data_IF_345838744033
#
_entry.id   IF_345838744033
#
_cell.length_a   1.000
_cell.length_b   1.000
_cell.length_c   1.000
_cell.angle_alpha   90.00
_cell.angle_beta   90.00
_cell.angle_gamma   90.00
#
_symmetry.space_group_name_H-M   'P 1'
#
loop_
_entity.id
_entity.type
_entity.pdbx_description
1 polymer ?
#
# COMPACT_ATOMS: atom_id res chain seq x y z
N UNK A 1 -63.98 -28.81 31.51
CA UNK A 1 -62.94 -28.84 31.96
C UNK A 1 -62.15 -28.21 33.36
N UNK A 2 -61.72 -28.74 34.07
CA UNK A 2 -61.44 -28.67 35.45
C UNK A 2 -61.01 -26.71 35.29
N UNK A 3 -61.64 -25.81 36.42
CA UNK A 3 -61.77 -24.57 36.45
C UNK A 3 -59.95 -24.04 37.71
N UNK A 4 -59.62 -25.42 38.54
CA UNK A 4 -58.90 -25.10 39.22
C UNK A 4 -59.61 -24.28 40.37
N UNK A 5 -60.51 -23.60 40.28
CA UNK A 5 -60.70 -22.57 41.41
C UNK A 5 -61.17 -23.45 42.60
N UNK A 6 -61.45 -24.87 43.01
CA UNK A 6 -61.88 -25.29 44.05
C UNK A 6 -60.52 -26.84 44.21
N UNK A 7 -60.58 -26.99 45.71
CA UNK A 7 -59.96 -28.31 45.60
C UNK A 7 -60.03 -29.67 44.87
N UNK A 8 -61.48 -29.55 44.89
CA UNK A 8 -62.55 -30.76 44.20
C UNK A 8 -62.34 -30.53 42.10
N UNK A 9 -61.58 -29.56 42.03
CA UNK A 9 -61.35 -28.87 40.91
C UNK A 9 -59.89 -28.65 40.28
N UNK A 10 -58.82 -29.20 40.79
CA UNK A 10 -57.50 -28.99 40.81
C UNK A 10 -56.99 -29.53 39.58
N UNK A 11 -55.92 -28.32 38.92
CA UNK A 11 -55.49 -28.78 37.64
C UNK A 11 -54.33 -29.25 37.90
N UNK A 12 -53.53 -30.50 36.91
CA UNK A 12 -52.41 -30.90 37.40
C UNK A 12 -50.96 -29.56 36.98
N UNK A 13 -50.33 -29.74 37.49
CA UNK A 13 -48.82 -29.05 37.59
C UNK A 13 -48.51 -28.70 36.10
N UNK A 14 -48.55 -29.99 35.15
CA UNK A 14 -48.59 -29.97 33.52
C UNK A 14 -49.10 -28.62 32.96
N UNK A 15 -50.67 -28.87 33.22
CA UNK A 15 -51.29 -28.32 32.38
C UNK A 15 -51.12 -26.27 32.94
N UNK A 16 -51.75 -26.41 34.51
CA UNK A 16 -51.13 -24.93 34.67
C UNK A 16 -49.52 -24.57 34.06
N UNK A 17 -48.74 -25.48 34.17
CA UNK A 17 -47.60 -24.86 33.30
C UNK A 17 -47.73 -24.49 31.72
N UNK A 18 -48.54 -25.29 31.12
CA UNK A 18 -48.89 -25.30 29.67
C UNK A 18 -50.07 -24.11 29.89
N UNK A 19 -50.64 -23.73 30.80
CA UNK A 19 -51.44 -22.40 30.31
C UNK A 19 -50.76 -21.05 30.58
N UNK A 20 -49.71 -21.40 31.14
CA UNK A 20 -48.83 -20.10 31.64
C UNK A 20 -47.66 -19.95 30.30
N UNK A 21 -47.38 -21.01 30.22
CA UNK A 21 -46.25 -20.93 28.70
C UNK A 21 -47.30 -20.22 27.56
N UNK A 22 -48.50 -20.61 27.42
CA UNK A 22 -49.36 -20.35 26.44
C UNK A 22 -49.52 -18.65 26.53
N UNK A 23 -49.66 -18.29 27.63
CA UNK A 23 -49.91 -16.39 28.07
C UNK A 23 -48.87 -15.98 27.59
N UNK A 24 -47.45 -16.75 28.12
CA UNK A 24 -46.49 -15.70 28.25
C UNK A 24 -46.02 -15.72 26.43
N UNK A 25 -46.11 -16.67 25.82
CA UNK A 25 -45.73 -17.16 24.67
C UNK A 25 -46.24 -15.97 23.62
N UNK A 26 -47.40 -15.08 23.77
CA UNK A 26 -48.24 -14.06 23.15
C UNK A 26 -47.59 -13.03 23.64
N UNK A 27 -46.69 -12.91 24.76
CA UNK A 27 -46.12 -11.40 24.59
C UNK A 27 -45.22 -11.23 23.60
N UNK A 28 -45.16 -9.52 22.80
CA UNK A 28 -44.09 -9.25 22.28
C UNK A 28 -42.39 -9.00 23.12
N UNK A 29 -41.41 -9.04 22.14
CA UNK A 29 -40.15 -9.00 22.21
C UNK A 29 -39.88 -7.56 23.07
N UNK A 30 -39.21 -7.56 23.81
CA UNK A 30 -39.41 -6.27 24.54
C UNK A 30 -37.95 -5.76 24.98
N UNK A 31 -37.83 -4.02 24.55
CA UNK A 31 -36.31 -3.90 25.45
C UNK A 31 -36.62 -3.80 26.93
N UNK A 32 -35.49 -4.36 27.21
CA UNK A 32 -35.03 -4.17 28.64
C UNK A 32 -34.05 -3.53 29.26
N UNK A 33 -34.07 -2.32 29.78
CA UNK A 33 -32.77 -1.97 30.31
C UNK A 33 -31.86 -2.32 32.19
N UNK A 34 -31.17 -3.14 32.35
CA UNK A 34 -30.73 -3.72 33.46
C UNK A 34 -29.19 -3.00 33.72
N UNK A 35 -28.77 -3.73 35.03
CA UNK A 35 -27.11 -4.08 35.54
C UNK A 35 -27.40 -5.43 35.34
N UNK A 36 -26.30 -6.04 34.72
CA UNK A 36 -26.31 -7.39 34.65
C UNK A 36 -25.06 -7.75 35.78
N UNK A 37 -25.54 -8.76 36.57
CA UNK A 37 -25.37 -9.11 38.27
C UNK A 37 -24.19 -10.43 38.19
N UNK A 38 -24.97 -11.40 37.09
CA UNK A 38 -23.80 -13.01 36.75
C UNK A 38 -23.67 -12.84 35.79
N UNK A 39 -23.20 -13.49 35.16
CA UNK A 39 -22.71 -14.26 34.04
C UNK A 39 -21.92 -15.82 34.34
N UNK A 40 -22.90 -16.56 33.50
CA UNK A 40 -22.85 -18.13 34.04
C UNK A 40 -22.91 -18.51 32.44
N UNK A 41 -21.64 -18.86 31.91
CA UNK A 41 -21.12 -19.70 30.99
C UNK A 41 -21.15 -21.33 31.16
N UNK A 42 -21.73 -22.68 30.96
CA UNK A 42 -21.26 -24.06 31.21
C UNK A 42 -20.33 -24.25 30.27
N UNK A 43 -19.27 -24.66 30.28
CA UNK A 43 -18.60 -25.85 29.53
C UNK A 43 -19.62 -26.23 28.37
N UNK A 44 -19.17 -26.69 26.94
CA UNK A 44 -19.94 -26.80 26.35
C UNK A 44 -21.27 -27.19 25.70
N UNK A 45 -21.93 -25.68 26.33
CA UNK A 45 -23.53 -25.11 26.40
C UNK A 45 -23.30 -23.90 24.85
N UNK A 46 -24.10 -24.25 24.33
CA UNK A 46 -24.20 -23.01 23.21
C UNK A 46 -25.12 -21.63 24.05
N UNK A 47 -25.25 -21.86 25.27
CA UNK A 47 -26.48 -20.79 26.05
C UNK A 47 -25.43 -20.33 27.05
N UNK A 48 -25.68 -19.25 27.34
CA UNK A 48 -25.54 -17.85 28.10
C UNK A 48 -26.41 -17.98 29.19
N UNK A 49 -26.34 -17.58 30.38
CA UNK A 49 -27.13 -17.64 31.48
C UNK A 49 -26.51 -16.30 32.31
N UNK A 50 -27.88 -15.20 32.11
CA UNK A 50 -27.46 -14.07 32.72
C UNK A 50 -28.78 -13.41 33.96
N UNK A 51 -28.03 -12.54 34.78
CA UNK A 51 -29.09 -12.22 35.78
C UNK A 51 -28.95 -10.64 35.75
N UNK A 52 -30.18 -10.34 34.96
CA UNK A 52 -30.11 -8.81 34.92
C UNK A 52 -31.13 -7.74 35.96
N UNK A 53 -30.67 -7.18 36.66
CA UNK A 53 -30.85 -6.08 37.88
C UNK A 53 -31.30 -4.87 37.88
N UNK A 54 -32.45 -4.68 37.98
CA UNK A 54 -33.03 -2.74 37.96
C UNK A 54 -32.22 -2.12 38.89
N UNK A 55 -31.49 -1.14 38.04
CA UNK A 55 -30.78 -0.15 39.18
C UNK A 55 -31.20 0.40 39.85
N UNK A 56 -32.89 1.30 40.14
CA UNK A 56 -33.46 1.47 41.21
C UNK A 56 -34.32 0.52 41.60
N UNK A 57 -34.82 -0.56 41.48
CA UNK A 57 -36.21 -1.38 42.19
C UNK A 57 -34.94 -2.53 42.47
N UNK A 58 -35.53 -3.65 43.25
CA UNK A 58 -35.07 -5.06 43.96
C UNK A 58 -35.80 -5.67 42.62
N UNK A 59 -35.49 -5.50 41.50
CA UNK A 59 -35.92 -6.57 40.68
C UNK A 59 -34.89 -7.13 39.74
N UNK A 60 -34.91 -8.91 39.53
CA UNK A 60 -33.88 -9.60 38.92
C UNK A 60 -34.93 -10.12 37.78
N UNK A 61 -34.40 -10.16 36.66
CA UNK A 61 -34.96 -10.94 35.44
C UNK A 61 -33.74 -11.92 35.15
N UNK A 62 -33.83 -13.48 34.81
CA UNK A 62 -33.52 -14.16 33.85
C UNK A 62 -32.75 -13.88 32.71
N UNK A 63 -31.57 -14.05 32.06
CA UNK A 63 -31.83 -14.01 30.69
C UNK A 63 -30.72 -14.70 30.06
N UNK A 64 -31.44 -15.57 29.07
CA UNK A 64 -30.91 -16.27 28.56
C UNK A 64 -30.44 -16.36 26.75
N UNK A 65 -29.20 -16.03 26.56
CA UNK A 65 -28.44 -15.56 25.08
C UNK A 65 -28.32 -16.91 24.24
N UNK A 66 -28.04 -16.98 22.99
CA UNK A 66 -26.99 -17.94 22.22
C UNK A 66 -25.35 -17.27 22.65
N UNK A 67 -24.78 -17.84 22.48
CA UNK A 67 -23.09 -17.80 22.63
C UNK A 67 -23.06 -17.06 21.58
N UNK A 68 -23.43 -17.32 20.31
CA UNK A 68 -22.75 -16.50 19.16
C UNK A 68 -23.27 -14.97 19.34
N UNK A 69 -24.74 -14.69 20.04
CA UNK A 69 -25.02 -13.19 20.03
C UNK A 69 -24.22 -12.22 21.38
N UNK A 70 -23.49 -13.30 22.05
CA UNK A 70 -22.37 -12.38 23.15
C UNK A 70 -21.23 -12.40 22.27
N UNK A 71 -20.62 -13.25 21.66
CA UNK A 71 -19.39 -13.81 20.84
C UNK A 71 -19.39 -12.28 20.36
N UNK A 72 -20.56 -11.76 19.56
CA UNK A 72 -20.56 -10.46 18.49
C UNK A 72 -21.09 -9.59 18.63
N UNK A 73 -21.06 -9.66 20.44
CA UNK A 73 -21.17 -8.14 21.03
C UNK A 73 -19.41 -6.99 20.87
N UNK A 74 -20.51 -5.69 20.14
CA UNK A 74 -18.73 -4.71 20.38
C UNK A 74 -18.11 -4.85 21.79
N UNK A 75 -18.56 -5.42 22.55
CA UNK A 75 -17.90 -4.65 24.02
C UNK A 75 -18.14 -6.31 24.63
N UNK A 76 -16.84 -6.74 25.80
CA UNK A 76 -17.08 -7.52 26.18
C UNK A 76 -18.12 -7.45 27.53
N UNK A 77 -18.91 -8.48 27.56
CA UNK A 77 -20.27 -8.30 28.58
C UNK A 77 -19.65 -8.87 29.75
N UNK A 78 -19.47 -8.74 31.01
CA UNK A 78 -19.26 -8.50 31.94
C UNK A 78 -20.09 -8.66 32.92
N UNK A 79 -20.15 -8.87 34.63
CA UNK A 79 -20.92 -8.30 35.55
C UNK A 79 -20.41 -7.03 36.01
N UNK A 80 -21.52 -6.14 36.31
CA UNK A 80 -21.36 -4.94 36.70
C UNK A 80 -22.03 -4.00 35.24
N UNK A 81 -22.15 -4.38 34.12
CA UNK A 81 -22.36 -3.31 32.72
C UNK A 81 -23.52 -3.28 32.83
N UNK A 82 -24.49 -2.11 32.57
CA UNK A 82 -25.37 -1.55 32.00
C UNK A 82 -25.87 -1.79 30.92
N UNK A 83 -26.27 -2.93 30.67
CA UNK A 83 -26.88 -3.27 28.98
C UNK A 83 -28.44 -3.34 28.55
N UNK A 84 -28.48 -2.73 27.61
CA UNK A 84 -30.09 -2.76 26.72
C UNK A 84 -30.26 -4.24 26.44
N UNK A 85 -31.25 -5.00 26.92
CA UNK A 85 -31.20 -6.19 25.96
C UNK A 85 -32.60 -6.46 25.23
N UNK A 86 -32.80 -6.98 24.02
CA UNK A 86 -33.68 -6.82 23.32
C UNK A 86 -34.07 -8.89 23.10
N UNK A 87 -35.31 -8.95 24.12
CA UNK A 87 -35.67 -10.41 23.86
C UNK A 87 -37.07 -10.94 24.08
N UNK A 88 -37.26 -11.75 23.91
CA UNK A 88 -38.70 -12.30 24.45
C UNK A 88 -38.70 -13.33 25.54
N UNK A 89 -40.07 -12.89 26.12
CA UNK A 89 -39.76 -13.71 27.65
C UNK A 89 -40.90 -14.82 26.94
N UNK A 90 -40.14 -15.89 27.79
CA UNK A 90 -40.41 -17.31 27.75
C UNK A 90 -40.74 -18.14 29.02
N UNK A 91 -41.57 -19.55 29.04
CA UNK A 91 -41.79 -19.91 30.06
C UNK A 91 -41.14 -21.22 30.58
N UNK A 92 -39.96 -21.20 30.93
CA UNK A 92 -39.23 -22.84 31.00
C UNK A 92 -40.54 -24.19 31.99
N UNK A 93 -40.53 -24.69 31.39
CA UNK A 93 -42.21 -25.73 32.23
C UNK A 93 -41.43 -26.95 32.81
N UNK A 94 -39.98 -27.26 32.52
CA UNK A 94 -39.73 -27.92 33.31
C UNK A 94 -38.82 -27.48 34.60
N UNK A 95 -38.42 -26.11 34.66
CA UNK A 95 -38.13 -25.69 35.60
C UNK A 95 -39.28 -24.77 36.63
N UNK A 96 -40.42 -24.42 35.89
CA UNK A 96 -41.40 -23.26 36.05
C UNK A 96 -41.21 -22.10 36.57
N UNK A 97 -40.14 -22.03 35.66
CA UNK A 97 -39.33 -20.45 36.10
C UNK A 97 -39.94 -19.70 33.99
N UNK A 98 -39.72 -18.13 34.54
CA UNK A 98 -39.89 -17.33 33.23
C UNK A 98 -38.55 -17.10 33.50
N UNK A 99 -37.84 -16.62 32.08
CA UNK A 99 -36.90 -16.50 31.11
C UNK A 99 -36.84 -15.27 30.10
N UNK A 100 -36.08 -14.50 30.21
CA UNK A 100 -35.87 -13.44 28.94
C UNK A 100 -35.23 -14.19 27.60
N UNK A 101 -35.50 -14.84 26.46
CA UNK A 101 -34.65 -15.35 25.64
C UNK A 101 -34.38 -14.30 24.60
N UNK A 102 -32.98 -13.46 24.88
CA UNK A 102 -32.13 -12.52 24.06
C UNK A 102 -32.08 -12.94 22.79
N UNK A 103 -31.96 -11.88 22.27
CA UNK A 103 -32.19 -11.54 20.54
C UNK A 103 -31.00 -10.59 20.50
N UNK A 104 -30.79 -9.65 20.91
CA UNK A 104 -29.38 -8.43 20.82
C UNK A 104 -29.23 -8.19 22.12
N UNK A 105 -27.96 -7.76 22.43
CA UNK A 105 -27.75 -7.15 23.90
C UNK A 105 -26.78 -6.14 23.29
N UNK A 106 -26.81 -4.50 23.94
CA UNK A 106 -26.17 -3.64 23.80
C UNK A 106 -26.01 -3.13 25.15
N UNK A 107 -24.53 -2.18 25.48
CA UNK A 107 -24.43 -1.60 26.15
C UNK A 107 -24.93 -0.11 26.13
N UNK A 108 -25.42 0.14 27.70
CA UNK A 108 -26.02 1.55 28.03
C UNK A 108 -25.05 2.55 27.55
N UNK A 109 -25.60 3.63 26.72
CA UNK A 109 -24.67 4.63 26.67
C UNK A 109 -23.80 4.58 25.40
N UNK A 110 -23.54 3.74 24.63
CA UNK A 110 -22.05 3.04 23.69
C UNK A 110 -22.69 3.62 22.24
N UNK A 111 -24.39 4.00 21.98
CA UNK A 111 -24.59 5.33 21.06
C UNK A 111 -24.53 5.91 21.19
N UNK A 112 -24.49 6.78 22.22
CA UNK A 112 -24.18 8.57 22.43
C UNK A 112 -23.19 8.81 22.31
N UNK A 113 -21.93 7.42 22.70
CA UNK A 113 -20.71 7.90 22.42
C UNK A 113 -20.03 7.58 21.08
N UNK A 114 -20.74 6.58 20.54
CA UNK A 114 -20.11 6.68 19.05
C UNK A 114 -20.86 8.08 18.34
N UNK A 115 -21.59 8.52 18.08
CA UNK A 115 -22.27 10.02 17.96
C UNK A 115 -21.19 10.97 18.33
N UNK A 116 -20.96 11.29 19.58
CA UNK A 116 -19.61 12.06 19.93
C UNK A 116 -18.55 12.03 19.37
N UNK A 117 -17.98 10.43 19.28
CA UNK A 117 -16.95 10.27 18.15
C UNK A 117 -16.83 10.30 16.96
N UNK A 118 -17.79 10.16 16.02
CA UNK A 118 -18.43 10.54 15.18
C UNK A 118 -17.99 11.82 14.87
N UNK A 119 -18.90 13.34 15.74
CA UNK A 119 -18.75 14.36 15.50
C UNK A 119 -17.63 15.01 16.15
N UNK A 120 -16.31 14.59 16.10
CA UNK A 120 -14.94 14.59 17.02
C UNK A 120 -14.51 14.24 15.66
N UNK A 121 -14.63 13.41 14.82
CA UNK A 121 -13.94 12.89 13.33
C UNK A 121 -14.37 14.13 12.48
N UNK A 122 -15.47 14.17 12.38
CA UNK A 122 -15.92 15.11 11.28
C UNK A 122 -15.60 16.79 11.52
N UNK A 123 -15.15 17.24 12.89
CA UNK A 123 -14.28 18.36 13.20
C UNK A 123 -12.94 18.49 13.14
N UNK A 124 -12.09 17.22 13.55
CA UNK A 124 -10.82 16.92 12.90
C UNK A 124 -10.39 17.07 11.75
N UNK A 125 -11.47 16.17 11.18
CA UNK A 125 -11.56 16.16 9.67
C UNK A 125 -11.60 17.35 8.78
N UNK A 126 -12.78 18.08 9.06
CA UNK A 126 -13.04 19.55 8.35
C UNK A 126 -11.33 20.65 9.30
N UNK A 127 -10.98 20.56 10.08
CA UNK A 127 -9.44 21.11 10.82
C UNK A 127 -8.10 20.88 9.75
N UNK A 128 -8.63 19.46 8.69
CA UNK A 128 -7.25 18.92 8.27
C UNK A 128 -6.33 17.96 8.59
N UNK A 129 -6.69 17.49 9.78
CA UNK A 129 -5.43 16.75 10.89
C UNK A 129 -5.44 15.62 10.07
N UNK A 130 -6.56 14.93 8.94
CA UNK A 130 -6.24 13.91 8.52
C UNK A 130 -5.68 13.62 7.15
N UNK A 131 -5.83 15.00 6.71
CA UNK A 131 -5.01 15.22 4.92
C UNK A 131 -3.94 14.56 4.71
N UNK A 132 -3.57 13.66 3.60
CA UNK A 132 -2.87 13.23 3.44
C UNK A 132 -1.50 14.02 3.31
N UNK A 133 -1.49 14.90 2.77
CA UNK A 133 -0.43 15.83 2.79
C UNK A 133 0.33 16.52 4.06
N UNK A 134 -0.29 15.92 4.85
CA UNK A 134 0.40 15.76 6.41
C UNK A 134 1.07 15.07 6.67
N UNK A 135 1.01 13.83 6.54
CA UNK A 135 1.62 12.50 6.50
C UNK A 135 3.18 12.46 5.78
N UNK A 136 3.82 12.17 6.44
CA UNK A 136 5.55 12.03 6.47
C UNK A 136 5.82 10.45 6.35
N UNK A 137 6.84 10.74 5.44
CA UNK A 137 7.06 9.62 4.71
C UNK A 137 8.00 8.74 6.15
N UNK A 138 7.82 7.56 5.69
CA UNK A 138 8.67 6.80 6.86
C UNK A 138 9.76 6.69 6.51
N UNK A 139 10.99 6.28 7.12
CA UNK A 139 12.25 6.50 6.32
C UNK A 139 12.19 4.93 6.02
N UNK A 140 13.01 4.51 5.07
CA UNK A 140 13.24 3.51 4.78
C UNK A 140 14.20 2.46 5.19
N UNK A 141 15.33 2.74 6.15
CA UNK A 141 15.75 1.88 7.28
C UNK A 141 16.12 2.90 8.46
N UNK A 142 15.05 2.60 9.28
CA UNK A 142 15.17 3.90 10.66
C UNK A 142 16.20 3.21 11.29
N UNK A 143 17.09 3.57 11.80
CA UNK A 143 18.45 3.38 12.85
C UNK A 143 18.29 2.61 14.42
N UNK A 144 16.64 3.44 14.76
CA UNK A 144 16.26 3.61 16.06
C UNK A 144 14.65 4.43 16.36
N UNK A 145 14.01 3.06 16.74
CA UNK A 145 12.38 3.12 16.69
C UNK A 145 12.36 3.43 18.52
N UNK A 146 11.21 4.84 18.18
CA UNK A 146 10.51 4.48 19.34
C UNK A 146 9.34 3.55 19.94
N UNK A 147 9.17 2.89 20.86
CA UNK A 147 7.89 2.14 20.87
C UNK A 147 7.21 2.57 21.93
N UNK A 148 5.84 3.04 21.75
CA UNK A 148 5.12 3.17 22.93
C UNK A 148 4.18 2.19 23.03
N UNK A 149 4.65 1.46 24.11
CA UNK A 149 3.08 0.24 24.25
C UNK A 149 3.01 -0.27 25.68
N UNK A 150 2.02 -1.41 25.84
CA UNK A 150 1.65 -1.83 27.10
C UNK A 150 3.39 -2.24 27.45
N UNK A 151 2.65 -2.74 29.34
CA UNK A 151 3.75 -3.22 29.92
C UNK A 151 3.83 -4.69 29.62
N UNK A 152 4.91 -5.28 29.23
CA UNK A 152 5.25 -6.67 29.22
C UNK A 152 4.28 -7.45 28.11
N UNK A 153 3.51 -6.31 27.26
CA UNK A 153 2.90 -7.02 26.57
C UNK A 153 3.24 -7.83 24.74
N UNK A 154 2.05 -8.53 24.66
CA UNK A 154 2.22 -9.58 23.24
C UNK A 154 3.09 -8.47 22.41
N UNK A 155 1.91 -7.42 22.19
CA UNK A 155 2.46 -6.95 21.12
C UNK A 155 3.89 -6.07 20.94
N UNK A 156 3.89 -5.76 22.21
CA UNK A 156 5.63 -5.04 22.18
C UNK A 156 6.80 -6.41 21.77
N UNK A 157 6.63 -7.23 22.21
CA UNK A 157 7.21 -8.54 21.87
C UNK A 157 7.00 -8.85 20.35
N UNK A 158 6.05 -8.94 19.49
CA UNK A 158 5.22 -8.90 18.36
C UNK A 158 6.51 -8.09 17.81
N UNK A 159 6.50 -6.81 17.81
CA UNK A 159 7.18 -6.06 16.54
C UNK A 159 8.43 -5.72 17.33
N UNK A 160 9.04 -5.78 18.50
CA UNK A 160 10.41 -6.35 18.45
C UNK A 160 11.22 -7.14 17.70
N UNK A 161 10.46 -8.36 17.57
CA UNK A 161 11.01 -9.95 17.70
C UNK A 161 11.24 -9.84 15.70
N UNK A 162 9.48 -9.47 15.81
CA UNK A 162 9.29 -9.20 13.78
C UNK A 162 10.38 -8.16 13.16
N UNK A 163 10.74 -7.04 14.09
CA UNK A 163 11.40 -6.02 13.27
C UNK A 163 12.66 -6.58 13.60
N UNK A 164 13.65 -7.37 14.45
CA UNK A 164 14.56 -7.60 14.88
C UNK A 164 15.01 -9.03 14.09
N UNK A 165 13.60 -10.02 13.31
CA UNK A 165 14.44 -10.89 12.20
C UNK A 165 13.88 -10.58 11.13
N UNK A 166 13.29 -9.76 10.57
CA UNK A 166 13.91 -8.50 9.27
C UNK A 166 15.43 -7.91 9.27
N UNK A 167 15.46 -7.26 10.39
CA UNK A 167 16.74 -6.27 10.28
C UNK A 167 17.12 -6.57 11.55
N UNK A 168 18.39 -7.37 11.79
CA UNK A 168 19.12 -7.29 13.09
C UNK A 168 19.52 -6.28 14.27
N UNK A 169 19.89 -5.31 13.05
CA UNK A 169 20.72 -4.18 13.39
C UNK A 169 20.00 -2.87 14.18
N UNK A 170 18.65 -2.94 14.08
CA UNK A 170 17.48 -1.71 14.63
C UNK A 170 17.90 -1.99 16.33
N UNK A 171 18.19 -0.93 16.72
CA UNK A 171 17.64 -0.27 18.17
C UNK A 171 16.10 0.47 18.44
N UNK A 172 15.71 0.04 19.78
CA UNK A 172 14.27 0.26 20.02
C UNK A 172 14.62 1.19 21.41
N UNK A 173 13.59 2.03 21.85
CA UNK A 173 13.61 2.85 22.78
C UNK A 173 12.66 2.52 23.02
N UNK A 174 12.05 1.90 24.51
CA UNK A 174 10.75 1.02 24.82
C UNK A 174 10.55 2.47 25.52
N UNK A 175 9.17 2.99 25.77
CA UNK A 175 8.10 3.67 26.70
C UNK A 175 7.08 2.72 26.70
N UNK A 176 7.15 1.87 28.44
CA UNK A 176 5.78 1.19 28.84
C UNK A 176 4.94 1.60 29.05
N UNK A 177 4.28 1.94 28.62
CA UNK A 177 2.98 3.25 29.61
C UNK A 177 1.42 1.87 29.52
N UNK A 178 0.65 2.69 30.68
CA UNK A 178 -0.79 2.04 30.26
C UNK A 178 -1.79 2.25 28.62
N UNK A 179 -2.07 1.29 28.31
CA UNK A 179 -2.45 1.14 27.04
C UNK A 179 -4.26 0.97 27.27
N UNK A 180 -4.71 0.92 28.07
CA UNK A 180 -6.39 0.99 28.78
C UNK A 180 -6.24 1.98 30.16
N UNK A 181 -7.78 2.13 29.49
CA UNK A 181 -8.39 2.84 30.82
C UNK A 181 -7.69 4.60 30.64
N UNK A 182 -8.12 5.16 31.71
CA UNK A 182 -8.48 6.97 32.10
C UNK A 182 -6.98 7.15 31.74
N UNK A 183 -6.08 6.83 31.94
CA UNK A 183 -4.79 7.49 32.12
C UNK A 183 -4.08 7.10 30.89
N UNK A 184 -4.40 6.09 30.16
CA UNK A 184 -3.48 5.72 28.61
C UNK A 184 -3.29 6.89 27.56
N UNK A 185 -4.31 7.84 27.47
CA UNK A 185 -4.04 8.54 26.82
C UNK A 185 -3.03 10.05 27.06
N UNK A 186 -3.56 9.67 28.37
CA UNK A 186 -1.94 11.27 28.89
C UNK A 186 -0.64 10.37 29.10
N UNK A 187 -0.72 9.02 29.29
CA UNK A 187 0.55 8.55 29.06
C UNK A 187 1.26 8.10 28.00
N UNK A 188 0.35 7.62 26.81
CA UNK A 188 1.08 8.37 25.57
C UNK A 188 1.28 9.46 25.15
N UNK A 189 0.46 10.39 24.97
CA UNK A 189 0.66 11.79 24.92
C UNK A 189 2.33 12.49 25.47
N UNK A 190 2.10 12.02 27.02
CA UNK A 190 3.44 12.34 27.53
C UNK A 190 4.84 11.60 27.09
N UNK A 191 4.85 10.36 26.54
CA UNK A 191 5.96 9.28 25.82
C UNK A 191 5.83 9.63 24.20
N UNK A 192 5.26 10.33 23.62
CA UNK A 192 5.19 10.76 22.51
C UNK A 192 6.07 12.62 22.28
N UNK A 193 5.54 13.27 23.80
CA UNK A 193 6.10 14.76 23.88
C UNK A 193 7.95 14.23 24.22
N UNK A 194 8.35 13.36 25.24
CA UNK A 194 9.60 12.88 25.47
C UNK A 194 10.06 12.41 24.00
N UNK A 195 9.91 11.40 23.19
CA UNK A 195 10.74 10.98 21.99
C UNK A 195 10.69 12.89 21.13
N UNK A 196 9.61 13.15 20.83
CA UNK A 196 9.79 14.30 20.49
C UNK A 196 10.34 15.41 20.46
N UNK A 197 10.93 15.24 21.91
CA UNK A 197 12.11 16.26 22.32
C UNK A 197 13.52 15.53 22.36
N UNK A 198 13.39 14.58 22.73
CA UNK A 198 14.65 13.96 22.89
C UNK A 198 15.26 14.06 21.06
N UNK A 199 14.68 13.79 20.08
CA UNK A 199 15.09 13.79 18.87
C UNK A 199 15.97 12.52 18.54
N UNK A 200 15.92 11.32 18.90
CA UNK A 200 17.10 10.10 19.06
C UNK A 200 16.15 8.85 18.49
N UNK A 201 14.95 9.01 17.94
CA UNK A 201 14.22 7.90 17.24
C UNK A 201 14.00 8.62 15.77
N UNK A 202 14.06 7.61 14.62
CA UNK A 202 13.93 8.41 13.46
C UNK A 202 11.98 7.81 13.23
N UNK A 203 11.84 6.94 14.15
CA UNK A 203 10.07 6.63 13.39
C UNK A 203 9.62 5.77 15.06
N UNK A 204 8.25 7.04 15.37
CA UNK A 204 7.01 6.12 16.31
C UNK A 204 6.36 5.61 16.39
N UNK A 205 6.73 4.03 16.81
CA UNK A 205 5.79 3.05 16.63
C UNK A 205 4.85 3.11 18.33
N UNK A 206 3.39 2.86 17.87
CA UNK A 206 2.22 3.09 18.84
C UNK A 206 1.16 2.04 18.68
N UNK A 207 1.68 0.75 19.43
CA UNK A 207 1.04 -0.27 19.85
C UNK A 207 0.37 -0.79 20.82
N UNK A 208 -1.04 -1.35 20.77
CA UNK A 208 -1.25 -2.44 21.34
C UNK A 208 -2.19 -3.31 21.22
N UNK A 209 -2.36 -4.88 22.02
CA UNK A 209 -2.88 -5.91 21.43
C UNK A 209 -4.48 -5.40 21.29
N UNK A 210 -4.91 -6.64 21.08
CA UNK A 210 -6.61 -6.84 20.69
C UNK A 210 -6.80 -6.68 22.23
N UNK A 211 -8.35 -6.32 22.28
CA UNK A 211 -9.13 -5.76 23.24
C UNK A 211 -10.82 -5.38 22.78
N UNK A 212 -11.32 -5.18 24.20
CA UNK A 212 -12.38 -4.52 23.55
C UNK A 212 -12.68 -3.06 23.05
N UNK A 213 -14.18 -2.33 22.22
CA UNK A 213 -13.77 -1.22 21.87
C UNK A 213 -13.60 -0.03 22.97
N UNK A 214 -14.27 -0.46 23.93
CA UNK A 214 -13.92 0.66 25.28
C UNK A 214 -12.37 1.12 25.56
N UNK A 215 -11.49 -0.12 25.68
CA UNK A 215 -10.19 -0.12 25.59
C UNK A 215 -9.56 0.54 24.14
N UNK A 216 -10.31 0.94 22.77
CA UNK A 216 -9.37 1.49 21.68
C UNK A 216 -9.99 3.37 22.08
N UNK A 217 -10.81 3.46 23.11
CA UNK A 217 -11.81 5.04 23.29
C UNK A 217 -10.40 5.72 23.72
N UNK A 218 -9.81 5.67 24.00
CA UNK A 218 -8.26 6.50 24.49
C UNK A 218 -7.57 6.37 23.46
N UNK A 219 -7.14 5.71 22.78
CA UNK A 219 -6.86 6.14 21.34
C UNK A 219 -7.48 7.24 19.80
N UNK A 220 -8.82 7.83 20.59
CA UNK A 220 -9.44 8.59 19.93
C UNK A 220 -9.61 9.75 20.77
N UNK A 221 -9.22 10.17 22.10
CA UNK A 221 -8.91 11.43 22.57
C UNK A 221 -8.49 12.18 21.81
N UNK A 222 -8.31 13.52 21.35
CA UNK A 222 -8.58 14.83 20.85
C UNK A 222 -7.26 15.74 21.35
N UNK A 223 -6.96 15.21 22.28
CA UNK A 223 -5.98 15.93 22.82
C UNK A 223 -4.37 15.03 22.46
N UNK A 224 -4.93 13.80 22.34
CA UNK A 224 -3.59 12.64 21.70
C UNK A 224 -3.41 12.38 20.24
N UNK A 225 -4.76 12.83 19.71
CA UNK A 225 -4.99 12.94 18.28
C UNK A 225 -3.76 14.57 17.22
N UNK A 226 -4.41 15.20 18.56
CA UNK A 226 -3.48 16.23 18.27
C UNK A 226 -2.22 16.91 18.49
N UNK A 227 -1.68 16.10 19.32
CA UNK A 227 -0.31 15.92 19.95
C UNK A 227 0.81 15.11 18.65
N UNK A 228 -0.43 14.37 17.66
CA UNK A 228 0.23 13.15 16.41
C UNK A 228 0.44 14.09 16.00
N UNK A 229 -0.38 14.61 15.22
CA UNK A 229 -0.88 15.68 14.26
C UNK A 229 0.70 16.84 14.53
N UNK A 230 0.88 16.94 15.55
CA UNK A 230 2.45 18.01 15.74
C UNK A 230 3.67 17.04 16.04
N UNK A 231 3.60 16.01 16.09
CA UNK A 231 4.59 15.40 15.99
C UNK A 231 5.89 15.44 15.00
N UNK A 232 7.15 15.84 15.41
CA UNK A 232 7.80 16.60 14.33
C UNK A 232 8.58 14.77 13.40
N UNK A 233 7.95 13.69 14.68
CA UNK A 233 8.78 12.44 14.15
C UNK A 233 7.66 11.50 13.27
N UNK A 234 7.69 11.06 12.53
CA UNK A 234 6.84 10.07 12.19
C UNK A 234 5.77 8.82 12.68
N UNK A 235 4.86 9.02 12.94
CA UNK A 235 4.41 8.25 13.55
C UNK A 235 3.16 6.83 12.96
N UNK A 236 3.93 5.78 13.54
CA UNK A 236 3.25 4.48 13.01
C UNK A 236 1.66 4.26 14.01
N UNK A 237 0.86 3.80 13.67
CA UNK A 237 -0.39 3.29 14.29
C UNK A 237 -0.38 1.88 14.31
N UNK A 238 -0.31 1.11 15.34
CA UNK A 238 -0.61 -0.40 15.10
C UNK A 238 -1.43 -0.84 16.45
N UNK A 239 -2.48 -0.40 16.39
CA UNK A 239 -3.75 -0.56 17.53
C UNK A 239 -4.83 -1.49 17.44
N UNK A 240 -5.69 -0.89 15.93
CA UNK A 240 -6.57 -1.42 15.69
C UNK A 240 -6.43 -2.03 14.77
N UNK A 241 -7.88 -3.45 15.12
CA UNK A 241 -7.63 -4.55 13.91
C UNK A 241 -8.56 -3.64 12.80
N UNK A 242 -8.89 -4.47 11.77
CA UNK A 242 -9.86 -3.87 10.08
C UNK A 242 -10.86 -3.40 11.02
N UNK A 243 -11.59 -4.02 11.63
CA UNK A 243 -13.21 -3.70 12.32
C UNK A 243 -13.30 -2.54 12.78
N UNK A 244 -12.34 -2.42 13.66
CA UNK A 244 -12.13 -1.15 14.78
C UNK A 244 -11.23 -0.24 14.42
N UNK A 245 -11.21 1.02 14.16
CA UNK A 245 -10.42 1.90 13.50
C UNK A 245 -10.55 3.11 14.89
N UNK A 246 -9.69 3.30 15.43
CA UNK A 246 -9.60 4.32 16.25
C UNK A 246 -8.84 5.54 15.94
N UNK A 247 -9.50 6.80 16.25
CA UNK A 247 -9.14 8.26 15.48
C UNK A 247 -7.48 8.49 15.23
N UNK A 248 -6.75 7.67 15.78
CA UNK A 248 -5.36 7.91 16.12
C UNK A 248 -4.78 7.02 14.51
N UNK A 249 -5.58 6.04 14.12
CA UNK A 249 -5.50 5.48 12.52
C UNK A 249 -5.23 6.63 11.64
N UNK A 250 -6.31 7.56 11.86
CA UNK A 250 -6.25 8.71 10.59
C UNK A 250 -5.20 9.69 10.30
N UNK A 251 -5.07 9.88 11.59
CA UNK A 251 -4.22 11.16 12.22
C UNK A 251 -2.53 10.43 11.91
N UNK A 252 -2.10 9.57 12.05
CA UNK A 252 -0.81 8.60 12.02
C UNK A 252 -0.48 8.59 10.47
N UNK A 253 0.70 9.03 10.28
CA UNK A 253 1.49 8.97 9.24
C UNK A 253 1.60 7.38 8.11
N UNK A 254 1.42 6.19 9.28
CA UNK A 254 1.23 4.86 8.50
C UNK A 254 0.67 4.43 9.46
N UNK A 255 -0.32 3.61 8.76
CA UNK A 255 -1.38 2.58 9.72
C UNK A 255 -1.00 1.42 9.70
N UNK A 256 -0.77 0.28 10.73
CA UNK A 256 -0.72 -1.14 10.52
C UNK A 256 -1.77 -1.35 11.39
N UNK A 257 -2.05 -2.63 10.35
CA UNK A 257 -3.54 -3.67 11.17
C UNK A 257 -3.06 -4.57 12.71
N UNK A 258 -1.75 -4.60 12.21
CA UNK A 258 -1.26 -5.87 13.64
C UNK A 258 0.26 -5.19 14.07
N UNK A 259 0.67 -5.29 15.27
CA UNK A 259 1.69 -5.37 15.58
C UNK A 259 2.75 -5.83 14.52
N UNK A 260 2.56 -7.21 13.70
CA UNK A 260 3.70 -7.47 12.90
C UNK A 260 3.53 -6.95 11.57
N UNK A 261 1.99 -6.32 11.49
CA UNK A 261 2.27 -5.51 10.20
C UNK A 261 2.56 -4.31 9.99
N UNK A 262 3.02 -3.83 11.38
CA UNK A 262 4.24 -2.25 11.68
C UNK A 262 5.13 -2.93 11.56
N UNK A 263 5.58 -4.03 11.75
CA UNK A 263 7.36 -4.20 11.28
C UNK A 263 7.80 -4.51 10.12
N UNK A 264 7.09 -5.28 9.41
CA UNK A 264 6.98 -5.21 7.90
C UNK A 264 6.81 -4.28 7.00
N UNK A 265 6.07 -2.84 7.94
CA UNK A 265 5.69 -2.11 7.00
C UNK A 265 6.88 -0.66 7.92
N UNK A 266 7.41 -1.45 8.30
CA UNK A 266 9.11 0.14 8.80
C UNK A 266 10.23 -0.53 8.44
N UNK A 267 10.23 -1.82 8.54
CA UNK A 267 11.52 -2.09 7.62
C UNK A 267 11.49 -2.97 6.61
N UNK A 268 12.84 -2.95 5.53
CA UNK A 268 12.92 -3.87 4.61
C UNK A 268 12.97 -5.31 5.15
N UNK A 269 13.08 -6.08 4.42
CA UNK A 269 13.74 -7.45 4.58
C UNK A 269 14.79 -7.52 4.37
N UNK A 270 15.68 -7.87 5.16
CA UNK A 270 17.39 -8.05 5.25
C UNK A 270 17.81 -8.99 4.02
N UNK A 271 16.90 -10.38 3.15
CA UNK A 271 17.54 -11.02 2.35
C UNK A 271 17.21 -10.56 1.44
N UNK A 272 15.73 -9.98 1.28
CA UNK A 272 15.55 -9.32 0.04
C UNK A 272 16.39 -8.25 -0.61
N UNK A 273 16.71 -7.28 0.27
CA UNK A 273 17.83 -6.30 0.10
C UNK A 273 18.56 -6.88 -0.27
N UNK A 274 19.41 -8.03 0.05
CA UNK A 274 21.10 -8.64 -0.17
C UNK A 274 20.89 -9.31 -1.80
N UNK A 275 19.52 -9.70 -2.04
CA UNK A 275 19.10 -10.22 -3.27
C UNK A 275 18.96 -9.14 -4.22
N UNK A 276 18.73 -8.38 -4.07
CA UNK A 276 18.28 -7.27 -4.67
C UNK A 276 19.72 -6.54 -5.49
N UNK A 277 20.83 -6.10 -4.47
CA UNK A 277 22.30 -5.78 -4.26
C UNK A 277 22.57 -6.90 -5.29
N UNK A 278 22.63 -7.92 -5.14
CA UNK A 278 23.28 -9.54 -5.78
C UNK A 278 22.87 -9.37 -7.22
N UNK A 279 21.58 -9.12 -7.26
CA UNK A 279 21.09 -8.92 -9.32
C UNK A 279 21.39 -7.31 -9.52
N UNK A 280 21.70 -6.11 -9.15
CA UNK A 280 22.49 -5.24 -9.46
C UNK A 280 23.91 -5.10 -9.56
N UNK A 281 24.48 -5.77 -9.05
CA UNK A 281 26.13 -6.43 -9.01
C UNK A 281 26.09 -7.41 -10.64
N UNK A 282 25.01 -8.37 -10.80
CA UNK A 282 24.94 -8.87 -12.00
C UNK A 282 24.73 -8.40 -13.05
N UNK A 283 23.86 -7.87 -13.00
CA UNK A 283 23.51 -6.94 -14.17
C UNK A 283 24.52 -5.75 -14.72
N UNK A 284 25.25 -5.58 -13.83
CA UNK A 284 26.34 -4.70 -13.95
C UNK A 284 27.45 -5.16 -14.58
N UNK A 285 27.77 -6.52 -14.08
CA UNK A 285 28.78 -7.30 -14.85
C UNK A 285 28.65 -7.45 -15.86
N UNK A 286 27.37 -7.96 -16.38
CA UNK A 286 27.06 -8.48 -18.10
C UNK A 286 26.97 -6.97 -18.41
N UNK A 287 26.45 -6.06 -18.01
CA UNK A 287 26.26 -4.39 -19.44
C UNK A 287 28.19 -4.47 -19.37
N UNK A 288 28.75 -4.13 -18.78
CA UNK A 288 30.37 -4.22 -18.29
C UNK A 288 30.90 -5.35 -20.03
N UNK A 289 30.63 -6.27 -19.45
CA UNK A 289 31.01 -7.71 -20.40
C UNK A 289 30.08 -7.51 -21.98
N UNK A 290 29.18 -6.89 -22.14
CA UNK A 290 28.63 -6.58 -23.41
C UNK A 290 29.05 -5.78 -24.01
N UNK A 291 29.06 -5.01 -23.19
CA UNK A 291 30.17 -3.44 -24.00
C UNK A 291 31.71 -3.69 -23.89
N UNK A 292 32.40 -4.56 -23.43
CA UNK A 292 33.67 -4.95 -23.63
C UNK A 292 33.85 -5.65 -25.08
N UNK A 293 32.83 -6.62 -25.13
CA UNK A 293 32.79 -7.68 -26.24
C UNK A 293 32.59 -6.85 -27.95
N UNK A 294 31.72 -5.69 -27.56
CA UNK A 294 31.18 -5.04 -28.73
C UNK A 294 32.45 -4.43 -28.92
N UNK A 295 32.86 -3.41 -28.03
CA UNK A 295 34.33 -3.10 -28.19
C UNK A 295 35.06 -3.47 -29.03
N UNK A 296 35.35 -4.85 -28.59
CA UNK A 296 36.68 -5.86 -29.24
C UNK A 296 36.14 -6.16 -30.46
N UNK A 297 34.74 -6.73 -30.89
CA UNK A 297 34.27 -6.90 -32.32
C UNK A 297 34.84 -5.68 -33.40
N UNK A 298 34.30 -4.24 -32.82
CA UNK A 298 34.19 -2.88 -33.36
C UNK A 298 36.16 -2.80 -33.67
N UNK A 299 36.69 -2.89 -32.69
CA UNK A 299 37.99 -3.10 -32.57
C UNK A 299 38.70 -4.32 -34.18
N UNK A 300 38.56 -5.45 -33.70
CA UNK A 300 38.96 -6.27 -34.89
C UNK A 300 38.29 -5.85 -36.01
N UNK A 301 36.96 -5.11 -36.45
CA UNK A 301 36.51 -4.81 -37.89
C UNK A 301 37.32 -3.62 -38.19
N UNK A 302 37.97 -2.66 -37.49
CA UNK A 302 38.65 -1.79 -37.92
C UNK A 302 40.25 -2.38 -37.93
N UNK A 303 40.39 -2.98 -37.89
CA UNK A 303 41.87 -3.68 -37.88
C UNK A 303 41.54 -4.52 -39.07
N UNK A 304 40.81 -5.51 -39.55
CA UNK A 304 40.66 -6.38 -40.36
C UNK A 304 40.33 -5.41 -42.33
N UNK A 305 40.09 -3.76 -41.50
CA UNK A 305 39.60 -2.66 -42.62
C UNK A 305 41.53 -2.60 -43.19
N UNK A 306 41.61 -2.64 -44.85
CA UNK A 306 42.45 -3.06 -45.68
C UNK A 306 43.31 -1.49 -45.58
N UNK A 307 42.46 -0.36 -45.13
CA UNK A 307 43.83 0.44 -44.88
C UNK A 307 44.16 0.44 -43.76
N UNK A 308 43.60 -0.01 -42.66
CA UNK A 308 44.48 -0.72 -41.59
C UNK A 308 45.47 -1.34 -41.27
N UNK A 309 44.95 -2.69 -41.85
CA UNK A 309 45.51 -4.28 -42.00
C UNK A 309 47.00 -4.30 -42.71
N UNK A 310 46.79 -3.28 -44.10
CA UNK A 310 47.73 -3.38 -45.05
C UNK A 310 47.91 -1.85 -45.50
N UNK A 311 48.51 -0.62 -45.00
CA UNK A 311 47.84 0.62 -45.35
C UNK A 311 48.94 0.91 -46.83
N UNK A 312 50.36 0.02 -46.61
CA UNK A 312 50.63 0.01 -48.04
C UNK A 312 50.03 -0.72 -49.44
N UNK A 313 49.22 -1.39 -49.28
CA UNK A 313 48.51 -2.10 -50.61
C UNK A 313 47.47 -1.41 -50.68
N UNK A 314 46.77 -0.68 -49.66
CA UNK A 314 45.81 0.39 -49.80
C UNK A 314 45.93 1.60 -50.86
N UNK A 315 47.34 2.00 -50.39
CA UNK A 315 47.91 2.81 -51.09
C UNK A 315 48.14 2.81 -52.54
N UNK A 316 48.89 1.54 -52.69
CA UNK A 316 49.74 1.23 -53.66
C UNK A 316 48.34 0.74 -54.92
N UNK A 317 47.08 0.03 -54.40
CA UNK A 317 45.80 0.00 -55.48
C UNK A 317 45.32 1.02 -56.30
N UNK A 318 45.05 2.53 -54.38
CA UNK A 318 44.23 3.65 -55.51
C UNK A 318 45.59 4.62 -56.27
N UNK A 319 46.63 4.14 -55.86
CA UNK A 319 47.43 5.01 -56.67
C UNK A 319 47.86 3.99 -58.28
N UNK A 320 47.16 2.72 -58.67
CA UNK A 320 47.26 2.25 -60.02
C UNK A 320 46.26 2.55 -60.22
N UNK A 321 44.76 2.76 -59.68
CA UNK A 321 43.64 2.94 -60.37
C UNK A 321 43.39 4.32 -60.66
N UNK A 322 44.69 5.40 -59.74
CA UNK A 322 44.31 7.17 -60.06
C UNK A 322 45.25 6.65 -61.71
N UNK A 323 46.45 5.82 -61.85
CA UNK A 323 47.11 5.73 -63.03
C UNK A 323 46.44 5.29 -63.88
N UNK A 324 45.51 4.26 -63.67
CA UNK A 324 44.72 4.00 -65.23
C UNK A 324 43.88 4.42 -65.66
N UNK A 325 43.22 5.57 -64.47
CA UNK A 325 42.61 6.50 -64.97
C UNK A 325 42.82 7.93 -65.96
N UNK A 326 43.87 8.57 -64.81
CA UNK A 326 44.47 9.32 -65.90
C UNK A 326 45.12 8.78 -67.12
N UNK A 327 45.90 7.51 -67.43
CA UNK A 327 46.13 7.02 -68.94
C UNK A 327 44.96 7.01 -69.14
N UNK A 328 44.08 5.87 -69.43
CA UNK A 328 42.51 6.39 -69.80
C UNK A 328 41.94 7.63 -70.67
N UNK A 329 42.29 8.41 -69.74
CA UNK A 329 41.62 10.40 -69.60
C UNK A 329 42.74 10.56 -70.81
N UNK A 330 44.12 10.43 -71.00
CA UNK A 330 45.29 10.54 -71.75
C UNK A 330 44.86 10.40 -73.57
N UNK A 331 44.27 9.07 -72.98
CA UNK A 331 43.96 7.94 -74.40
C UNK A 331 42.88 8.63 -75.17
N UNK A 332 41.83 8.72 -74.23
CA UNK A 332 40.35 9.58 -75.14
C UNK A 332 40.62 11.30 -75.83
N UNK A 333 41.54 11.84 -74.83
CA UNK A 333 41.84 13.35 -75.42
C UNK A 333 42.76 12.72 -76.62
N UNK A 334 43.69 11.90 -76.83
CA UNK A 334 44.26 11.99 -77.78
C UNK A 334 43.76 11.60 -78.73
N UNK A 335 42.96 10.14 -78.51
CA UNK A 335 41.71 10.31 -79.72
C UNK A 335 40.78 10.85 -80.37
N UNK A 336 40.17 12.16 -79.09
CA UNK A 336 39.53 13.30 -79.65
C UNK A 336 40.12 14.08 -80.47
N UNK A 337 41.18 14.76 -80.04
CA UNK A 337 41.77 15.73 -80.28
C UNK A 337 42.50 15.23 -81.89
N UNK A 338 42.59 13.49 -82.15
CA UNK A 338 42.89 13.22 -83.50
C UNK A 338 41.51 13.37 -84.41
N UNK A 339 40.45 12.41 -83.77
CA UNK A 339 39.48 12.76 -84.69
C UNK A 339 38.73 13.66 -85.50
N UNK A 340 38.73 15.17 -84.21
CA UNK A 340 38.77 16.51 -84.45
C UNK A 340 39.74 16.93 -85.76
N UNK A 341 41.15 16.91 -85.67
CA UNK A 341 42.12 16.95 -86.90
C UNK A 341 41.48 16.14 -87.91
N UNK A 342 41.34 15.05 -88.21
CA UNK A 342 41.06 14.10 -89.16
C UNK A 342 39.47 14.64 -89.53
N UNK A 343 38.87 15.02 -88.81
CA UNK A 343 37.24 15.90 -89.48
C UNK A 343 38.15 17.26 -90.28
N UNK A 344 38.62 17.77 -89.39
CA UNK A 344 38.53 19.68 -89.68
C UNK A 344 40.03 19.70 -90.62
N UNK A 345 40.87 18.68 -90.95
CA UNK A 345 41.37 18.98 -92.02
C UNK A 345 41.14 18.51 -93.58
N UNK A 346 40.07 18.11 -93.53
CA UNK A 346 39.60 17.48 -95.00
C UNK A 346 38.73 19.04 -95.42
N UNK A 347 37.98 19.13 -94.29
CA UNK A 347 37.10 20.68 -94.56
C UNK A 347 37.65 22.01 -94.86
N UNK A 348 39.58 21.60 -94.25
CA UNK A 348 39.99 23.23 -94.04
C UNK A 348 40.85 22.93 -95.79
N UNK A 349 40.77 21.44 -96.38
CA UNK A 349 41.53 21.87 -97.62
C UNK A 349 40.37 21.91 -98.54
N UNK A 350 39.00 21.75 -98.65
CA UNK A 350 38.16 21.90 -99.26
C UNK A 350 37.51 23.29 -99.36
N UNK A 351 38.08 24.39 -98.22
CA UNK A 351 37.80 25.67 -98.35
C UNK A 351 38.84 26.24 -98.82
N UNK A 352 39.99 25.79 -98.92
CA UNK A 352 41.21 26.71 -99.86
C UNK A 352 41.11 25.87 -101.00
N UNK A 353 40.22 25.00 -101.77
CA UNK A 353 40.26 24.53 -103.17
C UNK A 353 38.75 25.47 -103.38
N UNK A 354 38.09 26.22 -102.62
CA UNK A 354 36.59 26.85 -102.76
C UNK A 354 36.89 28.45 -102.78
N UNK A 355 38.36 28.45 -102.63
CA UNK A 355 38.53 29.51 -102.26
C UNK A 355 39.04 30.75 -103.49
N UNK A 356 38.01 31.91 -103.87
CA UNK A 356 38.17 32.20 -105.14
C UNK A 356 40.03 33.01 -105.14
N UNK A 357 40.20 33.04 -104.38
CA UNK A 357 42.59 33.85 -104.13
C UNK A 357 42.79 32.51 -104.53
N UNK A 358 42.64 31.27 -104.47
CA UNK A 358 43.52 29.64 -104.25
C UNK A 358 43.28 29.78 -106.46
N UNK A 359 42.20 30.18 -106.75
CA UNK A 359 41.35 29.87 -108.17
C UNK A 359 42.18 31.09 -108.82
N UNK A 360 42.33 32.25 -108.23
CA UNK A 360 43.25 33.60 -109.50
C UNK A 360 44.71 33.19 -109.26
N UNK A 361 45.31 32.46 -108.11
CA UNK A 361 46.92 32.30 -107.87
C UNK A 361 47.05 30.50 -108.98
N UNK A 362 46.32 30.28 -109.52
CA UNK A 362 46.61 29.17 -110.68
C UNK A 362 46.22 29.94 -111.96
N UNK A 363 45.65 31.12 -111.78
CA UNK A 363 46.39 31.94 -113.23
C UNK A 363 44.79 31.45 -114.21
N UNK A 364 44.14 31.92 -113.09
CA UNK A 364 41.86 31.80 -113.84
C UNK A 364 41.75 33.14 -113.17
N UNK A 365 40.55 33.77 -114.11
CA UNK A 365 40.32 35.02 -114.09
C UNK A 365 38.36 34.81 -113.88
N UNK A 366 38.52 35.52 -112.94
CA UNK A 366 37.26 36.28 -112.18
C UNK A 366 36.35 37.07 -113.49
N UNK A 367 35.74 36.12 -114.11
CA UNK A 367 34.58 37.10 -115.40
C UNK A 367 33.39 37.50 -114.25
N UNK A 368 33.02 39.00 -114.07
CA UNK A 368 31.81 39.65 -113.46
C UNK A 368 31.10 39.55 -114.68
N UNK A 369 29.81 39.27 -115.31
CA UNK A 369 29.19 40.16 -116.03
C UNK A 369 28.51 40.97 -115.42
N UNK A 370 28.54 42.37 -116.12
CA UNK A 370 27.55 43.42 -115.73
C UNK A 370 26.12 43.28 -115.74
N UNK A 371 25.40 43.02 -114.85
CA UNK A 371 23.93 43.41 -114.74
C UNK A 371 23.77 44.49 -113.77
#
# INVERSE_FOLDING_TARGET
>A
MATGQSPEDAIQVKDAARALSEIITQLPSVWIEGQITSVKIRPGSDWVFMDLRDVSADATLNVVFNRSVIENSPTEITSGLRVLVHGKPEFWMNRGSLIIRGKAISPVGLGELMIQLEKLKQKLAAEGLFAPERKRAIPFLPKKIGLICGRASAAMKDVIENTKLRWPGIEFDVHEVAVQGVKSSSEVRASLSQLNAEKKVDVIVITRGGGSFEDLLPFSDELLIRAVAASVIPVVSAIGHEQDTPLLDYVADLRASTPTDAASKIVPDLDDEIDLIDRFIDSMRERIGNRIEREQVSLERLLETSALNSPSEFIQTHRDELFDLKSGLRELITSKITSEQSWFKPRLAQLRTLSPMGTLARGFAIVRGKD
#
